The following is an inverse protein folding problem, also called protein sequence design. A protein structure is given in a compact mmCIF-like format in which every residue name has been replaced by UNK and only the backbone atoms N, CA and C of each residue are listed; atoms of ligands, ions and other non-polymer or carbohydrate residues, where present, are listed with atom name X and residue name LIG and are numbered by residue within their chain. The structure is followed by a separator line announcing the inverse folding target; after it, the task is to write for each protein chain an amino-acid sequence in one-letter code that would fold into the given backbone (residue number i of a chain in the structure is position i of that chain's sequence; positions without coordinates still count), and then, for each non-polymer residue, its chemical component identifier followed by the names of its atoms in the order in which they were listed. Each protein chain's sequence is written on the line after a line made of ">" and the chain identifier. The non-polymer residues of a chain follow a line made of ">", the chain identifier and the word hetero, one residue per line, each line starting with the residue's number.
data_IF_522300005057
#
_entry.id   IF_522300005057
#
_cell.length_a   1.000
_cell.length_b   1.000
_cell.length_c   1.000
_cell.angle_alpha   90.00
_cell.angle_beta   90.00
_cell.angle_gamma   90.00
#
_symmetry.space_group_name_H-M   'P 1'
#
loop_
_entity.id
_entity.type
_entity.pdbx_description
1 polymer ?
#
# COMPACT_ATOMS: atom_id res chain seq x y z
N UNK A 1 -19.75 -8.42 -9.86
CA UNK A 1 -20.25 -9.38 -8.84
C UNK A 1 -19.00 -10.20 -8.00
N UNK A 2 -18.20 -9.91 -7.44
CA UNK A 2 -17.12 -10.76 -6.85
C UNK A 2 -16.73 -9.48 -5.46
N UNK A 3 -17.15 -8.44 -4.91
CA UNK A 3 -16.70 -7.91 -3.78
C UNK A 3 -18.05 -8.18 -2.52
N UNK A 4 -19.16 -8.42 -2.65
CA UNK A 4 -20.06 -7.96 -1.88
C UNK A 4 -20.82 -9.38 -1.53
N UNK A 5 -20.98 -10.20 -2.00
CA UNK A 5 -20.66 -11.99 -1.53
C UNK A 5 -19.50 -12.35 -0.79
N UNK A 6 -18.10 -11.78 -0.83
CA UNK A 6 -17.28 -12.75 -0.09
C UNK A 6 -16.91 -12.08 1.57
N UNK A 7 -17.65 -10.93 1.41
CA UNK A 7 -18.27 -10.45 2.83
C UNK A 7 -19.62 -10.60 3.77
N UNK A 8 -20.33 -11.88 3.10
CA UNK A 8 -21.86 -12.15 3.46
C UNK A 8 -22.47 -10.73 3.01
N UNK A 9 -22.18 -9.71 2.50
CA UNK A 9 -23.20 -8.77 2.16
C UNK A 9 -24.12 -8.83 0.72
N UNK A 10 -25.16 -8.40 0.65
CA UNK A 10 -25.91 -8.61 -0.49
C UNK A 10 -25.89 -7.63 -1.53
N UNK A 11 -25.92 -7.25 -2.73
CA UNK A 11 -26.39 -6.43 -3.52
C UNK A 11 -27.71 -6.84 -4.36
N UNK A 12 -28.56 -5.73 -4.11
CA UNK A 12 -29.53 -5.49 -5.08
C UNK A 12 -30.42 -4.21 -6.19
N UNK A 13 -30.88 -4.25 -7.19
CA UNK A 13 -30.89 -3.16 -8.09
C UNK A 13 -32.35 -2.87 -7.49
N UNK A 14 -32.71 -1.53 -7.85
CA UNK A 14 -33.99 -0.74 -7.00
C UNK A 14 -34.70 -0.87 -8.29
N UNK A 15 -35.44 -0.95 -9.00
CA UNK A 15 -36.17 0.07 -10.44
C UNK A 15 -36.68 1.62 -9.44
N UNK A 16 -35.92 2.69 -9.52
CA UNK A 16 -36.84 4.23 -9.29
C UNK A 16 -38.21 4.21 -10.23
N UNK A 17 -39.35 4.64 -9.76
CA UNK A 17 -40.49 5.57 -9.98
C UNK A 17 -40.25 6.23 -11.81
N UNK A 18 -39.09 6.75 -11.76
CA UNK A 18 -38.68 7.85 -12.59
C UNK A 18 -37.86 7.18 -13.64
N UNK A 19 -38.27 5.81 -13.28
CA UNK A 19 -36.89 4.77 -14.80
C UNK A 19 -35.58 4.90 -14.66
N UNK A 20 -35.36 5.17 -13.40
CA UNK A 20 -33.54 4.96 -12.93
C UNK A 20 -33.24 3.58 -12.07
N UNK A 21 -32.34 2.93 -12.25
CA UNK A 21 -31.29 2.52 -11.24
C UNK A 21 -31.05 2.13 -10.14
N UNK A 22 -31.25 2.13 -8.96
CA UNK A 22 -30.11 2.10 -7.52
C UNK A 22 -29.82 1.13 -7.46
N UNK A 23 -28.18 0.95 -7.32
CA UNK A 23 -27.54 -0.20 -7.28
C UNK A 23 -27.65 0.40 -5.50
N UNK A 24 -27.96 -0.76 -4.90
CA UNK A 24 -27.59 -1.25 -3.24
C UNK A 24 -26.83 -2.14 -2.48
N UNK A 25 -25.98 -1.59 -2.07
CA UNK A 25 -24.99 -2.72 -1.41
C UNK A 25 -24.86 -3.13 0.24
N UNK A 26 -25.51 -3.46 0.56
CA UNK A 26 -25.56 -4.02 2.23
C UNK A 26 -23.87 -4.82 2.57
N UNK A 27 -23.37 -3.98 3.34
CA UNK A 27 -22.26 -4.91 4.06
C UNK A 27 -22.58 -4.92 5.50
N UNK A 28 -22.15 -5.88 6.34
CA UNK A 28 -22.54 -6.67 7.74
C UNK A 28 -20.89 -5.33 8.82
N UNK A 29 -21.50 -5.22 9.05
CA UNK A 29 -20.69 -4.26 10.36
C UNK A 29 -20.36 -5.27 11.45
N UNK A 30 -18.94 -5.35 11.52
CA UNK A 30 -18.91 -6.29 12.79
C UNK A 30 -19.13 -5.85 13.73
N UNK A 31 -19.97 -5.62 14.88
CA UNK A 31 -19.99 -5.13 16.40
C UNK A 31 -18.62 -5.25 17.25
N UNK A 32 -17.87 -4.28 17.23
CA UNK A 32 -17.08 -5.08 18.19
C UNK A 32 -17.47 -4.78 19.74
N UNK A 33 -17.92 -5.41 20.43
CA UNK A 33 -17.97 -5.75 21.87
C UNK A 33 -17.17 -5.46 22.74
N UNK A 34 -16.84 -4.26 22.96
CA UNK A 34 -15.92 -3.79 23.86
C UNK A 34 -16.20 -2.59 24.55
N UNK A 35 -16.80 -2.76 26.14
CA UNK A 35 -17.37 -2.25 26.96
C UNK A 35 -16.68 -1.02 27.28
N UNK A 36 -17.30 0.04 27.71
CA UNK A 36 -17.23 1.02 28.87
C UNK A 36 -16.34 1.67 29.87
N UNK A 37 -16.29 2.47 29.54
CA UNK A 37 -15.47 3.12 31.20
C UNK A 37 -15.01 4.45 31.33
N UNK A 38 -16.36 5.87 31.27
CA UNK A 38 -16.28 7.33 31.47
C UNK A 38 -15.32 8.00 31.60
N UNK A 39 -16.08 9.20 31.39
CA UNK A 39 -16.13 10.64 31.68
C UNK A 39 -14.92 11.88 31.51
N UNK A 40 -15.47 12.25 30.44
CA UNK A 40 -15.71 14.34 30.69
C UNK A 40 -14.51 14.70 31.87
N UNK A 41 -13.85 16.07 30.76
CA UNK A 41 -12.65 16.93 30.63
C UNK A 41 -12.73 18.74 30.14
N UNK A 42 -13.56 19.15 29.68
CA UNK A 42 -14.28 20.54 29.06
C UNK A 42 -12.67 21.27 28.61
N UNK A 43 -12.61 21.93 27.98
CA UNK A 43 -12.21 23.22 27.48
C UNK A 43 -10.82 23.58 27.36
N UNK A 44 -10.02 24.50 26.42
CA UNK A 44 -10.00 25.02 25.34
C UNK A 44 -8.79 25.77 24.99
N UNK A 45 -8.78 26.02 23.67
CA UNK A 45 -7.54 27.27 23.27
C UNK A 45 -6.81 26.65 22.42
N UNK A 46 -5.73 27.07 21.00
CA UNK A 46 -4.80 27.64 20.79
C UNK A 46 -3.65 27.54 20.90
N UNK A 47 -2.24 26.99 20.61
CA UNK A 47 -1.57 27.72 19.99
C UNK A 47 -0.42 26.89 19.67
N UNK A 48 -0.07 27.36 18.59
CA UNK A 48 1.30 26.70 17.67
C UNK A 48 1.61 24.89 16.81
N UNK A 49 1.02 25.07 15.77
CA UNK A 49 1.81 24.33 14.75
C UNK A 49 3.43 24.16 15.06
N UNK A 50 3.68 22.81 14.96
CA UNK A 50 5.33 22.53 15.38
C UNK A 50 5.49 21.24 15.76
N UNK A 51 4.66 20.22 15.27
CA UNK A 51 5.56 18.89 15.68
C UNK A 51 6.82 18.95 15.40
N UNK A 52 7.67 19.08 16.11
CA UNK A 52 9.05 18.16 15.63
C UNK A 52 8.93 16.69 15.39
N UNK A 53 10.03 16.62 14.59
CA UNK A 53 10.28 15.27 13.53
C UNK A 53 9.99 14.34 14.79
N UNK A 54 9.26 12.86 15.24
CA UNK A 54 9.41 12.35 16.13
C UNK A 54 11.47 12.00 15.77
N UNK A 55 11.76 11.86 17.03
CA UNK A 55 13.02 11.06 16.95
C UNK A 55 12.44 9.62 17.59
N UNK A 56 12.41 8.76 16.71
CA UNK A 56 12.07 7.27 17.27
C UNK A 56 13.10 6.32 18.01
N UNK A 57 13.96 6.62 18.43
CA UNK A 57 14.39 5.55 19.05
C UNK A 57 13.55 4.50 18.82
N UNK A 58 14.11 3.33 18.14
CA UNK A 58 13.06 2.30 17.62
C UNK A 58 13.69 0.66 18.33
N UNK A 59 13.82 0.27 18.90
CA UNK A 59 14.21 -1.31 19.70
C UNK A 59 12.75 -2.36 18.99
N UNK A 60 12.41 -1.82 17.75
CA UNK A 60 11.44 -3.11 17.51
C UNK A 60 12.13 -3.38 16.05
N UNK A 61 13.65 -3.84 15.92
CA UNK A 61 13.80 -4.75 14.33
C UNK A 61 13.27 -5.85 14.44
N UNK A 62 12.05 -6.28 14.62
CA UNK A 62 11.08 -7.35 13.99
C UNK A 62 10.24 -7.20 12.93
N UNK A 63 9.50 -5.83 12.98
CA UNK A 63 8.67 -5.75 12.13
C UNK A 63 9.50 -5.15 10.95
N UNK A 64 8.78 -5.70 9.61
CA UNK A 64 9.25 -5.62 8.71
C UNK A 64 8.88 -4.37 8.25
N UNK A 65 9.69 -3.19 7.30
CA UNK A 65 8.99 -2.22 6.87
C UNK A 65 9.13 -2.21 5.48
N UNK A 66 7.47 -1.18 5.00
CA UNK A 66 7.63 -1.60 3.73
C UNK A 66 7.52 0.10 2.88
N UNK A 67 7.89 0.23 2.08
CA UNK A 67 7.50 1.51 1.63
C UNK A 67 6.61 1.39 0.76
N UNK A 68 5.08 2.07 0.54
CA UNK A 68 3.86 2.02 -0.55
C UNK A 68 3.55 3.35 -1.55
N UNK A 69 4.04 3.17 -2.61
CA UNK A 69 4.26 4.20 -4.03
C UNK A 69 2.95 4.43 -4.47
N UNK A 70 1.80 5.00 -4.41
CA UNK A 70 0.66 5.16 -5.58
C UNK A 70 0.18 6.42 -5.40
N UNK A 71 0.20 7.26 -6.23
CA UNK A 71 -0.31 8.48 -7.08
C UNK A 71 -2.10 8.56 -6.42
N UNK A 72 -2.73 7.75 -6.75
CA UNK A 72 -4.03 7.50 -6.06
C UNK A 72 -4.25 7.42 -4.23
N UNK A 73 -4.66 8.30 -3.78
CA UNK A 73 -4.31 8.01 -2.26
C UNK A 73 -5.77 7.42 -1.56
N UNK A 74 -6.35 6.93 -2.49
CA UNK A 74 -7.26 6.34 -1.85
C UNK A 74 -6.86 4.65 -1.94
N UNK A 75 -6.13 4.23 -2.87
CA UNK A 75 -5.22 2.94 -3.20
C UNK A 75 -4.18 2.81 -2.38
N UNK A 76 -3.70 4.02 -2.26
CA UNK A 76 -3.00 3.74 -1.09
C UNK A 76 -2.82 3.86 0.12
N UNK A 77 -4.24 4.20 0.63
CA UNK A 77 -4.34 4.19 2.26
C UNK A 77 -5.33 2.82 2.22
N UNK A 78 -5.67 2.41 1.39
CA UNK A 78 -6.25 1.03 1.68
C UNK A 78 -4.99 0.16 1.60
N UNK A 79 -4.21 0.18 0.65
CA UNK A 79 -2.91 -1.16 0.41
C UNK A 79 -2.34 -0.82 1.99
N UNK A 80 -1.80 0.67 2.58
CA UNK A 80 -1.37 0.62 4.27
C UNK A 80 -1.94 0.16 5.05
N UNK A 81 -3.46 0.44 4.76
CA UNK A 81 -4.13 -0.17 6.09
C UNK A 81 -4.15 -2.20 5.66
N UNK A 82 -4.58 -2.82 4.82
CA UNK A 82 -3.94 -3.92 4.74
C UNK A 82 -2.94 -4.44 5.02
N UNK A 83 -1.51 -4.00 4.68
CA UNK A 83 -0.26 -4.21 5.38
C UNK A 83 0.01 -4.26 6.66
N UNK A 84 -0.41 -3.04 7.27
CA UNK A 84 -0.31 -2.68 8.89
C UNK A 84 -1.29 -3.60 9.73
N UNK A 85 -2.51 -3.51 9.06
CA UNK A 85 -3.29 -5.25 10.01
C UNK A 85 -2.42 -6.70 9.91
N UNK A 86 -1.52 -6.68 8.83
CA UNK A 86 -0.93 -8.17 9.43
C UNK A 86 0.60 -7.63 10.00
N UNK A 87 0.59 -6.95 10.17
CA UNK A 87 1.91 -6.12 11.01
C UNK A 87 3.66 -6.04 10.51
N UNK A 88 2.89 -5.13 9.51
CA UNK A 88 4.35 -4.76 8.75
C UNK A 88 4.29 -3.10 9.37
N UNK A 89 5.37 -2.35 9.14
CA UNK A 89 5.79 -1.06 9.07
C UNK A 89 5.86 -0.67 7.75
N UNK A 90 4.63 0.47 7.79
CA UNK A 90 4.52 0.63 6.47
C UNK A 90 3.91 2.71 6.05
N UNK A 91 4.97 2.69 5.19
CA UNK A 91 4.90 4.10 4.86
C UNK A 91 5.16 4.90 3.14
N UNK A 92 4.24 5.79 3.08
CA UNK A 92 3.59 6.12 2.15
C UNK A 92 4.09 7.07 1.59
N UNK A 93 4.00 7.13 0.21
CA UNK A 93 4.48 8.55 -0.71
C UNK A 93 3.63 8.32 -1.77
N UNK A 94 2.94 9.83 -2.59
CA UNK A 94 2.64 9.98 -3.60
C UNK A 94 3.09 9.99 -5.07
N UNK A 95 4.35 9.99 -4.91
CA UNK A 95 5.40 10.29 -6.25
C UNK A 95 6.64 9.46 -5.93
N UNK A 96 7.06 9.52 -7.18
CA UNK A 96 8.81 8.82 -7.19
C UNK A 96 9.59 9.86 -6.40
N UNK A 97 9.02 10.89 -6.61
CA UNK A 97 10.18 11.34 -5.96
C UNK A 97 9.98 11.82 -4.60
N UNK A 98 8.89 11.83 -3.57
CA UNK A 98 8.95 11.50 -2.29
C UNK A 98 8.94 10.21 -2.08
N UNK A 99 8.94 9.37 -2.65
CA UNK A 99 9.25 7.95 -2.58
C UNK A 99 11.07 7.95 -2.22
N UNK A 100 12.05 8.50 -3.24
CA UNK A 100 13.12 8.88 -3.09
C UNK A 100 13.76 9.54 -1.87
N UNK A 101 12.83 10.88 -0.82
CA UNK A 101 12.87 11.16 0.11
C UNK A 101 12.89 10.21 1.15
N UNK A 102 12.08 9.35 1.40
CA UNK A 102 11.50 8.15 2.10
C UNK A 102 12.28 7.80 2.36
N UNK A 103 13.08 7.25 1.37
CA UNK A 103 14.52 5.90 1.04
C UNK A 103 15.47 6.36 1.40
N UNK A 104 15.66 7.35 1.52
CA UNK A 104 17.00 8.38 2.38
C UNK A 104 16.72 8.39 3.68
N UNK A 105 15.61 8.42 4.24
CA UNK A 105 15.68 9.09 5.39
C UNK A 105 15.57 7.03 6.34
N UNK A 106 15.72 6.32 6.02
CA UNK A 106 15.81 4.74 6.41
C UNK A 106 15.90 4.05 5.60
N UNK A 107 16.03 2.27 6.05
CA UNK A 107 15.91 1.15 5.38
C UNK A 107 14.62 0.53 5.30
N UNK A 108 14.32 0.03 4.00
CA UNK A 108 12.88 -0.40 3.73
C UNK A 108 13.10 -2.38 3.43
N UNK A 109 12.75 -3.00 3.72
CA UNK A 109 12.52 -4.59 3.31
C UNK A 109 11.91 -4.79 1.81
N UNK A 110 10.87 -3.93 1.41
CA UNK A 110 10.26 -3.89 0.74
C UNK A 110 9.48 -2.86 0.10
N UNK A 111 9.65 -2.38 -1.21
CA UNK A 111 8.63 -1.37 -2.36
C UNK A 111 7.94 -1.91 -2.76
N UNK A 112 6.54 -1.19 -2.95
CA UNK A 112 5.27 -1.44 -3.35
C UNK A 112 5.17 -0.10 -4.17
N UNK A 113 5.31 -0.53 -5.78
CA UNK A 113 4.99 0.72 -6.16
C UNK A 113 4.18 0.81 -7.46
N UNK A 114 2.96 1.91 -7.72
CA UNK A 114 2.54 2.04 -9.04
C UNK A 114 3.68 2.23 -10.39
N UNK A 115 3.56 1.73 -11.16
CA UNK A 115 4.03 1.63 -12.48
C UNK A 115 3.84 3.11 -13.18
N UNK A 116 2.47 3.73 -12.91
CA UNK A 116 2.24 4.65 -14.01
C UNK A 116 2.53 5.82 -12.64
N UNK A 117 2.77 6.86 -12.98
CA UNK A 117 2.71 7.83 -11.53
C UNK A 117 2.68 9.08 -12.56
N UNK A 118 1.95 9.95 -12.05
CA UNK A 118 2.93 11.42 -12.36
C UNK A 118 4.24 11.94 -12.79
N UNK A 119 4.92 12.30 -13.37
CA UNK A 119 6.33 12.55 -13.01
C UNK A 119 7.27 11.50 -13.11
N UNK A 120 7.80 11.50 -12.25
CA UNK A 120 8.58 10.01 -11.89
C UNK A 120 7.77 8.85 -11.62
N UNK A 121 7.65 8.03 -12.64
CA UNK A 121 7.08 6.53 -13.06
C UNK A 121 7.62 5.36 -12.22
N UNK A 122 6.88 4.22 -12.07
CA UNK A 122 7.72 3.17 -11.32
C UNK A 122 8.91 2.57 -11.60
N UNK A 123 9.16 2.56 -13.05
CA UNK A 123 9.82 2.07 -13.98
C UNK A 123 11.44 2.81 -13.50
N UNK A 124 11.27 4.42 -13.72
CA UNK A 124 12.36 5.37 -13.15
C UNK A 124 12.37 5.33 -11.74
N UNK A 125 11.73 5.63 -10.82
CA UNK A 125 12.22 5.18 -9.44
C UNK A 125 12.83 3.58 -9.59
N UNK A 126 12.62 2.95 -9.89
CA UNK A 126 13.11 1.87 -9.85
C UNK A 126 14.75 1.72 -10.43
N UNK A 127 14.90 2.26 -11.80
CA UNK A 127 16.64 2.56 -11.96
C UNK A 127 16.94 3.33 -10.96
N UNK A 128 16.42 4.48 -10.48
CA UNK A 128 17.00 5.06 -9.16
C UNK A 128 17.26 3.92 -7.67
N UNK A 129 16.62 3.38 -7.71
CA UNK A 129 16.63 2.34 -6.30
C UNK A 129 17.71 1.07 -7.00
N UNK A 130 18.23 0.82 -8.21
CA UNK A 130 18.99 -0.20 -8.67
C UNK A 130 20.26 0.66 -7.93
N UNK A 131 20.18 1.57 -8.84
CA UNK A 131 21.93 2.61 -8.57
C UNK A 131 22.37 2.91 -6.99
N UNK A 132 20.75 3.12 -5.83
CA UNK A 132 20.88 3.63 -4.47
C UNK A 132 21.10 2.74 -3.89
N UNK A 133 20.24 1.95 -3.82
CA UNK A 133 19.96 0.78 -3.14
C UNK A 133 19.67 -0.23 -3.71
N UNK A 134 20.86 -0.93 -3.76
CA UNK A 134 21.18 -2.24 -5.00
C UNK A 134 20.56 -3.65 -4.26
N UNK A 135 20.73 -3.46 -3.01
CA UNK A 135 19.89 -4.56 -1.56
C UNK A 135 18.19 -4.83 -1.95
N UNK A 136 17.95 -3.54 -2.71
CA UNK A 136 16.34 -3.52 -2.91
C UNK A 136 15.88 -4.00 -4.00
N UNK A 137 16.64 -3.97 -5.38
CA UNK A 137 16.40 -4.09 -6.44
C UNK A 137 15.27 -5.34 -6.76
N UNK A 138 15.46 -6.40 -6.11
CA UNK A 138 14.70 -7.77 -5.80
C UNK A 138 13.94 -8.11 -4.61
N UNK A 139 13.69 -6.70 -3.98
CA UNK A 139 12.07 -6.52 -3.32
C UNK A 139 11.60 -5.10 -3.67
N UNK A 140 11.57 -5.31 -5.06
CA UNK A 140 10.42 -4.38 -5.55
C UNK A 140 8.95 -5.23 -6.05
N UNK A 141 7.59 -4.68 -5.92
CA UNK A 141 6.55 -5.23 -6.21
C UNK A 141 5.99 -3.91 -7.11
N UNK A 142 5.75 -4.02 -8.53
CA UNK A 142 5.12 -3.15 -9.24
C UNK A 142 3.25 -3.74 -9.31
N UNK A 143 2.66 -2.62 -9.17
CA UNK A 143 1.34 -2.94 -9.16
C UNK A 143 1.01 -1.25 -10.62
N UNK A 144 0.25 -2.48 -11.24
CA UNK A 144 -0.10 -1.78 -12.51
C UNK A 144 -1.56 -1.92 -12.56
N UNK A 145 -2.63 -1.29 -13.34
CA UNK A 145 -3.76 -1.40 -13.92
C UNK A 145 -4.08 -1.87 -15.30
N UNK A 146 -2.76 -1.25 -16.39
CA UNK A 146 -2.98 -1.62 -17.35
C UNK A 146 -1.82 -2.37 -18.13
N UNK A 147 -1.90 -3.89 -18.23
CA UNK A 147 -1.21 -4.67 -18.94
C UNK A 147 -0.59 -4.74 -20.63
N UNK A 148 -1.93 -3.75 -21.13
CA UNK A 148 -1.90 -3.42 -22.82
C UNK A 148 -0.76 -2.29 -22.42
N UNK A 149 0.45 -2.68 -22.44
CA UNK A 149 1.53 -2.07 -23.21
C UNK A 149 2.77 -3.17 -22.62
N UNK A 150 3.50 -3.80 -23.44
CA UNK A 150 4.62 -4.08 -22.14
C UNK A 150 5.32 -3.03 -21.75
N UNK A 151 5.84 -3.48 -20.35
CA UNK A 151 6.57 -2.64 -19.66
C UNK A 151 7.52 -2.00 -21.03
N UNK A 152 6.96 -1.10 -21.71
CA UNK A 152 8.40 -0.60 -22.65
C UNK A 152 10.05 -0.17 -22.61
N UNK A 153 9.81 -0.56 -21.15
CA UNK A 153 11.28 -0.67 -20.45
C UNK A 153 12.00 -1.79 -20.96
N UNK A 154 12.80 -1.52 -22.03
CA UNK A 154 13.93 -2.67 -22.01
C UNK A 154 14.94 -2.91 -20.65
N UNK A 155 14.85 -2.35 -19.34
CA UNK A 155 15.20 -2.41 -18.24
C UNK A 155 14.19 -3.21 -17.33
N UNK A 156 13.52 -3.57 -17.81
CA UNK A 156 12.46 -4.39 -16.69
C UNK A 156 12.52 -6.11 -17.39
N UNK A 157 14.03 -7.14 -16.84
CA UNK A 157 13.60 -8.16 -17.21
C UNK A 157 12.31 -8.58 -16.72
N UNK A 158 11.43 -9.84 -17.09
CA UNK A 158 10.36 -10.45 -16.85
C UNK A 158 10.64 -11.33 -15.52
N UNK A 159 12.03 -12.26 -15.28
CA UNK A 159 12.70 -13.07 -14.58
C UNK A 159 12.69 -12.38 -13.50
N UNK A 160 12.89 -11.23 -13.42
CA UNK A 160 13.60 -10.26 -12.04
C UNK A 160 13.06 -9.85 -11.37
N UNK A 161 11.79 -9.06 -12.26
CA UNK A 161 10.64 -8.46 -11.49
C UNK A 161 9.48 -8.98 -11.06
N UNK A 162 8.55 -8.20 -10.24
CA UNK A 162 7.38 -9.17 -9.33
C UNK A 162 6.58 -8.21 -9.77
N UNK A 163 5.36 -8.26 -10.22
CA UNK A 163 4.06 -7.52 -10.30
C UNK A 163 2.83 -8.13 -9.99
N UNK A 164 2.26 -6.98 -9.80
CA UNK A 164 0.46 -7.38 -9.51
C UNK A 164 -0.50 -6.71 -10.53
N UNK A 165 -1.53 -7.25 -10.87
CA UNK A 165 -2.36 -7.09 -11.26
C UNK A 165 -3.39 -5.87 -11.02
N UNK A 166 -3.53 -5.06 -11.01
CA UNK A 166 -5.06 -4.45 -10.79
C UNK A 166 -6.35 -4.87 -11.42
N UNK A 167 -7.50 -4.84 -11.13
CA UNK A 167 -7.72 -5.22 -9.56
C UNK A 167 -7.69 -6.41 -9.30
N UNK A 168 -6.64 -6.38 -8.09
CA UNK A 168 -5.60 -7.51 -7.31
C UNK A 168 -6.85 -7.59 -5.41
N UNK A 169 -7.04 -8.64 -5.01
CA UNK A 169 -7.83 -9.15 -3.63
C UNK A 169 -6.58 -8.46 -2.93
N UNK A 170 -7.05 -8.58 -1.40
CA UNK A 170 -6.16 -8.57 -0.45
C UNK A 170 -5.28 -9.67 -0.23
N UNK A 171 -5.86 -11.05 -0.42
CA UNK A 171 -5.43 -12.42 -0.54
C UNK A 171 -3.59 -12.14 -1.36
N UNK A 172 -4.45 -11.39 -2.43
CA UNK A 172 -3.08 -11.60 -3.97
C UNK A 172 -1.71 -10.61 -2.94
N UNK A 173 -2.52 -9.36 -2.56
CA UNK A 173 -1.49 -8.93 -2.24
C UNK A 173 -0.35 -9.20 -0.82
N UNK A 174 -1.00 -9.81 -0.12
CA UNK A 174 -0.51 -10.27 0.99
C UNK A 174 0.36 -11.39 0.57
N UNK A 175 -0.20 -12.67 -0.67
CA UNK A 175 0.78 -13.48 -1.18
C UNK A 175 1.96 -12.86 -1.59
N UNK A 176 2.10 -11.61 -2.48
CA UNK A 176 2.92 -11.35 -3.10
C UNK A 176 3.78 -10.98 -2.18
N UNK A 177 3.52 -10.08 -1.21
CA UNK A 177 4.18 -9.17 -0.18
C UNK A 177 4.94 -10.14 0.76
N UNK A 178 4.11 -11.51 1.04
CA UNK A 178 5.28 -12.80 2.10
C UNK A 178 5.86 -12.99 1.10
N UNK A 179 6.02 -13.52 -0.04
CA UNK A 179 6.40 -14.10 -0.97
C UNK A 179 8.36 -13.60 -1.29
N UNK A 180 8.00 -12.27 -0.99
CA UNK A 180 9.10 -11.52 -1.59
C UNK A 180 9.87 -11.09 -0.08
N UNK A 181 9.41 -10.91 0.65
CA UNK A 181 9.91 -10.74 2.13
C UNK A 181 10.50 -11.46 2.99
N UNK A 182 9.81 -12.95 2.37
CA UNK A 182 10.73 -14.42 2.45
C UNK A 182 11.38 -14.63 2.14
N UNK A 183 11.89 -14.25 0.53
CA UNK A 183 13.14 -14.40 0.33
C UNK A 183 14.63 -13.30 0.24
N UNK A 184 15.10 -14.17 1.63
CA UNK A 184 15.80 -13.61 1.72
C UNK A 184 16.88 -13.95 0.78
N UNK A 185 17.77 -12.71 -0.08
CA UNK A 185 18.91 -13.45 -1.25
C UNK A 185 19.61 -13.92 0.24
N UNK A 186 20.30 -15.30 -0.05
CA UNK A 186 21.13 -16.24 0.94
C UNK A 186 22.36 -15.62 0.50
N UNK A 187 23.53 -15.16 1.10
CA UNK A 187 24.27 -14.81 1.16
C UNK A 187 25.15 -15.58 0.41
N UNK A 188 25.28 -15.95 -0.57
CA UNK A 188 26.27 -17.11 -0.86
C UNK A 188 27.22 -17.45 -0.98
N UNK A 189 28.18 -17.91 -0.24
CA UNK A 189 29.34 -18.53 0.52
C UNK A 189 30.61 -18.39 -0.70
#
# INVERSE_FOLDING_TARGET
>A
YGVVSHHGGRTWVEENADGGATFVVELPVPRDDRTDGRTAGRRSDAERVGTPPPTRTDTDTTRKRILVVDDEGAVRALTREILSATGYAVETAESGDEALDVLDEGTFDLVITDLRMPGMDGATLYGEIQRRWPELEHRVLFVTGDIEGEPNSRALDADTIRYLEKPFTTRQLLKAVKDLVANEPSPQP
#
